data_IF_725065664558
#
_entry.id   IF_725065664558
#
_cell.length_a   1.000
_cell.length_b   1.000
_cell.length_c   1.000
_cell.angle_alpha   90.00
_cell.angle_beta   90.00
_cell.angle_gamma   90.00
#
_symmetry.space_group_name_H-M   'P 1'
#
loop_
_entity.id
_entity.type
_entity.pdbx_description
1 polymer ?
#
# COMPACT_ATOMS: atom_id res chain seq x y z
N UNK A 1 27.55 12.69 7.74
CA UNK A 1 26.60 13.38 9.02
C UNK A 1 25.30 11.99 8.78
N UNK A 2 25.42 11.59 10.04
CA UNK A 2 24.20 10.64 10.34
C UNK A 2 22.78 11.08 9.80
N UNK A 3 22.25 11.09 8.81
CA UNK A 3 20.71 11.69 8.59
C UNK A 3 19.84 10.77 9.81
N UNK A 4 19.27 11.38 11.32
CA UNK A 4 18.59 10.64 11.82
C UNK A 4 17.47 9.60 11.28
N UNK A 5 17.47 8.53 11.17
CA UNK A 5 16.86 7.38 10.94
C UNK A 5 15.28 7.98 11.54
N UNK A 6 14.79 8.59 10.91
CA UNK A 6 13.31 8.54 11.45
C UNK A 6 12.44 7.25 11.26
N UNK A 7 12.09 6.69 12.24
CA UNK A 7 11.41 5.54 11.97
C UNK A 7 10.20 5.90 11.71
N UNK A 8 10.15 5.60 9.98
CA UNK A 8 8.67 6.41 9.21
C UNK A 8 7.88 5.14 9.61
N UNK A 9 6.92 5.67 10.35
CA UNK A 9 5.33 4.88 11.14
C UNK A 9 4.85 4.35 9.45
N UNK A 10 5.01 3.06 9.19
CA UNK A 10 4.36 2.69 8.08
C UNK A 10 2.74 2.99 7.97
N UNK A 11 2.62 3.30 6.76
CA UNK A 11 1.07 4.07 6.05
C UNK A 11 0.30 2.44 6.03
N UNK A 12 -1.16 3.17 6.62
CA UNK A 12 -2.10 2.16 7.09
C UNK A 12 -2.51 1.33 6.03
N UNK A 13 -2.06 1.56 4.69
CA UNK A 13 -2.20 0.86 3.62
C UNK A 13 -1.56 -0.47 3.90
N UNK A 14 0.23 -0.11 3.88
CA UNK A 14 0.64 -1.23 4.62
C UNK A 14 1.01 -1.93 5.96
N UNK A 15 0.28 -1.52 6.53
CA UNK A 15 -0.42 -1.97 7.21
C UNK A 15 -1.11 -2.78 7.50
N UNK A 16 -2.64 -2.74 6.83
CA UNK A 16 -3.62 -3.42 6.33
C UNK A 16 -2.90 -4.89 5.25
N UNK A 17 -2.38 -4.51 4.04
CA UNK A 17 -1.92 -5.02 3.31
C UNK A 17 -0.67 -6.11 3.38
N UNK A 18 0.24 -5.32 4.09
CA UNK A 18 1.64 -6.44 4.39
C UNK A 18 1.26 -7.83 5.62
N UNK A 19 -0.07 -8.21 5.22
CA UNK A 19 -0.14 -9.66 5.73
C UNK A 19 -0.85 -10.59 4.47
N UNK A 20 -0.38 -12.06 4.97
CA UNK A 20 -0.18 -13.07 3.48
C UNK A 20 -1.64 -13.49 3.45
N UNK A 21 -2.38 -13.30 4.52
CA UNK A 21 -3.99 -13.55 4.29
C UNK A 21 -4.85 -13.10 3.39
N UNK A 22 -4.02 -11.75 3.29
CA UNK A 22 -5.47 -10.58 2.76
C UNK A 22 -4.72 -10.39 0.96
N UNK A 23 -3.45 -10.61 0.89
CA UNK A 23 -2.82 -10.57 -0.63
C UNK A 23 -3.58 -11.93 -1.92
N UNK A 24 -3.90 -12.83 -1.26
CA UNK A 24 -4.89 -13.52 -2.01
C UNK A 24 -5.90 -13.05 -2.75
N UNK A 25 -7.02 -11.96 -1.65
CA UNK A 25 -7.91 -11.77 -2.48
C UNK A 25 -7.37 -9.90 -3.90
N UNK A 26 -6.38 -9.69 -2.94
CA UNK A 26 -5.79 -8.54 -4.13
C UNK A 26 -5.29 -9.14 -5.41
N UNK A 27 -5.03 -9.93 -5.50
CA UNK A 27 -4.07 -10.86 -6.51
C UNK A 27 -5.99 -11.44 -7.65
N UNK A 28 -6.23 -12.03 -6.82
CA UNK A 28 -7.76 -12.48 -7.44
C UNK A 28 -8.43 -11.40 -7.89
N UNK A 29 -8.34 -10.44 -7.24
CA UNK A 29 -9.29 -9.25 -7.99
C UNK A 29 -8.86 -8.45 -8.98
N UNK A 30 -7.14 -8.50 -9.27
CA UNK A 30 -6.38 -8.06 -9.99
C UNK A 30 -6.66 -8.61 -11.45
N UNK A 31 -6.14 -9.92 -11.34
CA UNK A 31 -5.66 -10.68 -12.37
C UNK A 31 -6.80 -11.72 -12.94
N UNK A 32 -8.15 -12.04 -11.84
CA UNK A 32 -9.08 -13.21 -12.10
C UNK A 32 -8.49 -14.46 -11.60
N UNK A 33 -7.08 -14.63 -11.20
CA UNK A 33 -6.43 -15.74 -10.87
C UNK A 33 -6.83 -16.45 -9.46
N UNK A 34 -6.95 -17.25 -9.13
CA UNK A 34 -7.50 -17.81 -8.03
C UNK A 34 -6.08 -18.11 -7.37
N UNK A 35 -5.83 -18.07 -6.26
CA UNK A 35 -4.62 -18.08 -4.87
C UNK A 35 -4.43 -18.04 -3.62
N UNK A 36 -4.06 -18.75 -2.58
CA UNK A 36 -3.96 -18.82 -1.32
C UNK A 36 -2.61 -18.30 -0.99
N UNK A 37 -2.92 -18.38 0.43
CA UNK A 37 -1.87 -17.65 1.64
C UNK A 37 -0.34 -18.45 1.09
N UNK A 38 -1.03 -19.86 1.41
CA UNK A 38 0.71 -20.73 1.11
C UNK A 38 1.50 -20.43 -0.23
N UNK A 39 0.81 -19.52 -1.17
CA UNK A 39 1.36 -19.66 -2.71
C UNK A 39 2.10 -18.11 -2.52
N UNK A 40 1.89 -17.11 -1.50
CA UNK A 40 2.27 -16.05 -1.71
C UNK A 40 3.37 -16.07 -1.12
N UNK A 41 4.47 -15.02 -1.25
CA UNK A 41 6.22 -15.02 -0.80
C UNK A 41 6.36 -13.90 -1.09
N UNK A 42 5.88 -12.90 0.23
CA UNK A 42 6.51 -11.41 1.11
C UNK A 42 7.40 -10.96 0.04
N UNK A 43 7.55 -9.74 -0.62
CA UNK A 43 8.67 -9.35 -1.66
C UNK A 43 9.01 -7.86 -1.30
N UNK A 44 7.95 -7.28 0.07
CA UNK A 44 8.18 -6.01 0.18
C UNK A 44 9.97 -5.50 0.63
N UNK A 45 10.06 -4.62 -0.10
CA UNK A 45 11.47 -3.85 0.15
C UNK A 45 11.44 -2.93 1.85
N UNK A 46 11.99 -3.26 2.81
CA UNK A 46 11.89 -2.64 3.82
C UNK A 46 12.89 -1.88 3.60
N UNK A 47 13.71 -1.96 3.43
CA UNK A 47 15.25 -1.43 2.93
C UNK A 47 15.95 -2.31 2.20
N UNK A 48 16.69 -1.42 1.18
CA UNK A 48 17.30 -1.79 0.00
C UNK A 48 19.17 -1.51 0.24
N UNK A 49 19.98 -1.82 -0.15
CA UNK A 49 21.23 -1.37 -0.50
C UNK A 49 21.60 0.42 -1.09
N UNK A 50 20.64 0.43 -1.77
CA UNK A 50 20.82 1.28 -2.89
C UNK A 50 20.44 3.00 -2.30
N UNK A 51 19.56 3.06 -1.61
CA UNK A 51 19.06 4.46 -1.36
C UNK A 51 17.56 4.41 -0.42
N UNK A 52 17.42 3.59 0.40
CA UNK A 52 16.17 3.48 1.70
C UNK A 52 15.04 3.57 0.62
N UNK A 53 14.52 3.09 -0.64
CA UNK A 53 13.49 3.27 -1.08
C UNK A 53 12.84 2.27 -1.01
N UNK A 54 11.88 2.31 -0.44
CA UNK A 54 10.82 1.17 0.08
C UNK A 54 9.32 1.33 -0.92
N UNK A 55 9.02 -0.12 -1.11
CA UNK A 55 7.88 0.05 -1.62
C UNK A 55 6.42 -0.70 -0.91
N UNK A 56 5.31 -0.26 -1.33
CA UNK A 56 4.46 -0.38 0.40
C UNK A 56 3.85 -2.00 0.14
N UNK A 57 4.09 -2.56 -0.74
CA UNK A 57 3.15 -4.15 -0.72
C UNK A 57 3.51 -4.17 -2.10
N UNK A 58 4.64 -5.51 -1.93
CA UNK A 58 5.26 -6.72 -3.18
C UNK A 58 5.05 -8.17 -2.78
N UNK A 59 4.81 -9.07 -3.71
CA UNK A 59 5.21 -10.23 -3.26
C UNK A 59 4.89 -10.88 -4.40
N UNK A 60 5.78 -12.59 -4.20
CA UNK A 60 5.58 -13.53 -5.43
C UNK A 60 4.27 -14.45 -5.28
N UNK A 61 3.96 -14.61 -6.14
CA UNK A 61 2.67 -15.99 -6.57
C UNK A 61 3.03 -17.13 -7.00
N UNK A 62 3.19 -17.96 -6.52
CA UNK A 62 3.82 -19.49 -7.14
C UNK A 62 4.97 -19.26 -7.99
N UNK A 63 5.61 -18.13 -7.94
CA UNK A 63 7.04 -18.69 -9.26
C UNK A 63 6.43 -17.75 -10.54
N UNK A 64 5.35 -17.81 -10.74
CA UNK A 64 4.77 -17.03 -11.46
C UNK A 64 4.82 -15.91 -11.66
N UNK A 65 4.46 -15.02 -10.83
CA UNK A 65 4.36 -13.15 -11.16
C UNK A 65 5.09 -12.83 -9.82
N UNK A 66 5.26 -11.38 -9.84
CA UNK A 66 5.98 -10.60 -8.69
C UNK A 66 4.92 -9.52 -9.06
N UNK A 67 4.34 -9.29 -8.54
CA UNK A 67 3.25 -7.84 -8.22
C UNK A 67 4.27 -7.22 -6.91
N UNK A 68 4.13 -5.88 -7.66
CA UNK A 68 4.20 -4.22 -6.86
C UNK A 68 3.26 -3.84 -7.10
N UNK A 69 2.55 -3.39 -6.16
CA UNK A 69 1.67 -2.45 -5.29
C UNK A 69 1.71 -1.32 -5.00
N UNK A 70 1.00 -0.02 -5.38
CA UNK A 70 1.43 1.29 -4.05
C UNK A 70 0.60 1.99 -3.92
N UNK A 71 0.56 2.60 -3.06
CA UNK A 71 -0.69 3.39 -2.77
C UNK A 71 -0.18 4.91 -2.61
N UNK A 72 -1.54 5.73 -3.60
CA UNK A 72 -0.88 6.86 -3.74
C UNK A 72 -2.19 8.05 -3.89
N UNK A 73 -2.04 9.29 -2.65
CA UNK A 73 -3.06 10.13 -3.08
C UNK A 73 -3.00 11.31 -3.94
N UNK A 74 -1.74 11.34 -4.17
CA UNK A 74 -1.36 12.39 -5.71
C UNK A 74 -0.40 11.61 -6.72
N UNK A 75 -0.92 11.91 -8.09
CA UNK A 75 -0.71 11.23 -9.13
C UNK A 75 0.74 11.37 -9.21
N UNK A 76 1.91 10.12 -9.87
CA UNK A 76 3.58 10.73 -9.59
C UNK A 76 3.97 10.33 -10.94
N UNK A 77 4.31 10.28 -12.04
CA UNK A 77 4.94 10.65 -13.45
C UNK A 77 6.03 9.59 -13.52
N UNK A 78 6.49 9.69 -11.90
CA UNK A 78 7.83 9.27 -11.66
C UNK A 78 7.63 7.57 -11.74
N UNK A 79 6.49 6.65 -11.20
CA UNK A 79 6.22 5.37 -10.65
C UNK A 79 6.51 4.76 -11.41
N UNK A 80 6.33 4.73 -12.66
CA UNK A 80 7.16 3.35 -13.98
C UNK A 80 8.57 3.14 -13.19
N UNK A 81 9.31 4.80 -13.09
CA UNK A 81 10.77 4.20 -12.86
C UNK A 81 11.40 4.09 -11.81
N UNK A 82 10.45 4.26 -10.58
CA UNK A 82 10.65 3.46 -9.30
C UNK A 82 10.27 2.10 -9.00
N UNK A 83 8.80 1.44 -9.92
CA UNK A 83 8.65 0.07 -10.07
C UNK A 83 9.71 -0.45 -10.87
N UNK A 84 10.58 0.50 -11.82
CA UNK A 84 11.64 -0.35 -12.75
C UNK A 84 13.12 -1.17 -11.38
N UNK A 85 13.06 0.17 -10.55
CA UNK A 85 14.08 -0.21 -9.16
C UNK A 85 13.64 -1.06 -8.06
N UNK A 86 12.51 -1.30 -7.80
CA UNK A 86 11.98 -2.10 -7.45
C UNK A 86 11.88 -4.25 -7.75
N UNK A 87 11.90 -3.95 -8.83
CA UNK A 87 11.55 -4.96 -9.66
C UNK A 87 12.94 -5.65 -10.15
N UNK A 88 13.82 -4.65 -9.77
CA UNK A 88 15.39 -4.87 -10.23
C UNK A 88 15.82 -5.37 -8.69
N UNK A 89 15.34 -4.87 -7.66
CA UNK A 89 15.88 -5.55 -6.37
C UNK A 89 15.13 -6.74 -5.40
N UNK A 90 13.93 -7.13 -6.57
CA UNK A 90 13.14 -8.17 -6.04
C UNK A 90 13.43 -9.35 -6.84
N UNK A 91 13.72 -9.26 -8.25
CA UNK A 91 15.06 -10.04 -8.71
C UNK A 91 16.00 -10.09 -8.65
N UNK A 92 17.23 -9.48 -7.95
CA UNK A 92 18.40 -9.78 -7.20
C UNK A 92 17.86 -10.56 -6.01
N UNK A 93 17.21 -10.27 -5.57
CA UNK A 93 16.84 -11.58 -4.04
C UNK A 93 16.11 -12.85 -4.22
N UNK A 94 15.88 -12.95 -5.84
CA UNK A 94 14.40 -14.11 -5.75
C UNK A 94 15.99 -14.81 -6.83
N UNK A 95 16.98 -14.63 -7.44
CA UNK A 95 18.00 -15.54 -8.48
C UNK A 95 19.29 -15.84 -7.07
N UNK A 96 19.75 -17.03 -7.51
CA UNK A 96 20.87 -17.06 -6.71
C UNK A 96 22.27 -16.09 -6.80
N UNK A 97 23.23 -15.28 -6.51
CA UNK A 97 24.03 -14.46 -6.53
C UNK A 97 24.78 -14.73 -7.76
N UNK A 98 25.29 -16.19 -8.10
CA UNK A 98 25.81 -16.39 -9.06
C UNK A 98 25.07 -17.03 -10.19
N UNK A 99 23.71 -17.16 -10.25
CA UNK A 99 22.77 -17.38 -11.28
C UNK A 99 22.95 -17.00 -12.53
N UNK A 100 23.39 -15.66 -12.40
CA UNK A 100 23.20 -14.68 -13.61
C UNK A 100 24.57 -14.63 -14.66
N UNK A 101 25.76 -15.83 -13.99
CA UNK A 101 26.67 -15.97 -15.41
C UNK A 101 26.40 -17.35 -15.32
N UNK A 102 25.30 -18.12 -15.28
CA UNK A 102 25.12 -19.69 -15.78
C UNK A 102 24.69 -19.47 -17.02
N UNK A 103 25.22 -20.60 -18.10
CA UNK A 103 24.45 -20.59 -19.38
C UNK A 103 22.91 -20.80 -19.75
N UNK A 104 22.18 -21.51 -19.03
CA UNK A 104 21.14 -21.60 -19.25
C UNK A 104 20.30 -20.40 -18.36
N UNK A 105 18.96 -20.18 -19.65
CA UNK A 105 18.31 -18.87 -18.92
C UNK A 105 17.32 -19.23 -17.69
N UNK A 106 17.78 -18.25 -16.94
CA UNK A 106 16.74 -18.19 -15.82
C UNK A 106 15.61 -18.18 -15.73
N UNK A 107 14.27 -18.66 -15.45
CA UNK A 107 12.90 -18.55 -15.41
C UNK A 107 12.64 -17.37 -14.35
N UNK A 108 12.38 -16.49 -14.68
CA UNK A 108 11.32 -15.21 -13.74
C UNK A 108 10.19 -15.23 -13.36
N UNK A 109 9.64 -15.06 -12.25
CA UNK A 109 8.07 -14.36 -12.23
C UNK A 109 7.79 -13.33 -13.30
N UNK A 110 6.67 -12.97 -13.76
CA UNK A 110 6.41 -12.05 -14.69
C UNK A 110 5.86 -10.96 -14.05
N UNK A 111 6.25 -9.82 -13.98
CA UNK A 111 5.78 -8.59 -13.34
C UNK A 111 4.66 -7.81 -13.21
N UNK A 112 3.74 -7.79 -12.94
CA UNK A 112 2.67 -6.64 -12.62
C UNK A 112 2.64 -5.64 -11.67
N UNK A 113 2.44 -4.47 -12.24
CA UNK A 113 2.68 -3.41 -11.62
C UNK A 113 0.95 -2.20 -11.36
N UNK A 114 1.54 -1.97 -10.71
CA UNK A 114 0.00 -1.57 -10.13
C UNK A 114 -0.07 -0.16 -8.94
N UNK A 115 -0.91 0.75 -9.25
CA UNK A 115 -1.16 2.02 -8.30
C UNK A 115 -2.72 2.02 -7.78
N UNK A 116 -2.72 1.90 -6.38
CA UNK A 116 -4.26 2.40 -6.20
C UNK A 116 -3.81 3.88 -5.69
N UNK A 117 -4.47 4.37 -6.58
CA UNK A 117 -5.24 6.04 -6.35
C UNK A 117 -6.19 6.09 -5.34
N UNK A 118 -5.83 6.99 -4.33
CA UNK A 118 -7.00 7.07 -3.84
C UNK A 118 -7.03 8.98 -3.10
N UNK A 119 -6.89 9.78 -4.11
CA UNK A 119 -6.97 11.44 -4.01
C UNK A 119 -8.23 11.48 -4.02
N UNK A 120 -7.92 12.92 -3.97
CA UNK A 120 -8.91 14.09 -3.83
C UNK A 120 -9.60 14.56 -5.34
N UNK A 121 -8.13 14.46 -6.63
CA UNK A 121 -8.78 15.31 -7.97
C UNK A 121 -9.31 14.16 -8.52
N UNK A 122 -10.45 14.99 -9.78
CA UNK A 122 -10.86 13.84 -10.39
C UNK A 122 -10.35 12.67 -11.36
N UNK A 123 -10.19 11.40 -11.30
CA UNK A 123 -9.53 10.96 -11.89
C UNK A 123 -10.22 10.41 -12.74
N UNK A 124 -9.82 9.19 -13.88
CA UNK A 124 -10.49 8.27 -14.39
C UNK A 124 -10.33 6.98 -13.56
N UNK A 125 -11.11 5.99 -14.03
CA UNK A 125 -11.11 4.81 -12.98
C UNK A 125 -10.24 4.08 -13.31
N UNK A 126 -9.15 3.85 -14.65
CA UNK A 126 -7.56 3.02 -14.61
C UNK A 126 -7.56 3.91 -15.44
N UNK A 127 -5.70 4.28 -15.62
CA UNK A 127 -5.49 4.41 -16.35
C UNK A 127 -3.49 4.08 -16.69
N UNK A 128 -2.79 4.50 -17.72
CA UNK A 128 -1.42 3.66 -17.26
C UNK A 128 -0.73 4.61 -17.12
N UNK A 129 0.74 4.82 -16.63
CA UNK A 129 1.74 5.11 -16.72
C UNK A 129 2.88 4.51 -17.33
N UNK A 130 3.73 5.41 -18.61
CA UNK A 130 4.80 3.94 -19.25
C UNK A 130 6.10 5.07 -18.88
N UNK A 131 6.96 4.14 -18.75
CA UNK A 131 8.32 4.36 -18.30
C UNK A 131 8.82 4.87 -19.59
N UNK A 132 8.70 4.68 -20.98
CA UNK A 132 8.69 5.29 -21.98
C UNK A 132 8.66 6.24 -22.74
N UNK A 133 7.47 7.22 -21.27
CA UNK A 133 7.08 8.43 -22.01
C UNK A 133 8.70 9.25 -21.41
N UNK A 134 8.86 8.53 -20.63
CA UNK A 134 10.16 9.67 -19.80
C UNK A 134 11.30 9.47 -20.60
N UNK A 135 11.32 9.00 -22.20
CA UNK A 135 12.56 8.91 -23.46
C UNK A 135 12.14 9.95 -24.17
N UNK A 136 10.97 10.89 -24.01
CA UNK A 136 10.72 12.29 -24.85
C UNK A 136 11.01 11.81 -26.42
N UNK A 137 10.06 10.86 -26.90
CA UNK A 137 10.10 10.11 -27.78
C UNK A 137 11.24 9.43 -28.71
N UNK A 138 12.33 9.61 -27.89
CA UNK A 138 13.08 8.61 -28.30
C UNK A 138 13.02 7.25 -28.03
N UNK A 139 13.50 6.26 -29.51
CA UNK A 139 13.26 4.71 -29.75
C UNK A 139 13.90 4.17 -28.60
N UNK A 140 13.18 3.42 -28.15
CA UNK A 140 13.40 2.49 -26.74
C UNK A 140 13.54 0.81 -26.74
N UNK A 141 14.32 0.35 -26.39
CA UNK A 141 14.31 -1.11 -26.00
C UNK A 141 13.61 -1.72 -24.61
N UNK A 142 13.68 -0.77 -23.81
CA UNK A 142 13.02 -0.62 -22.35
C UNK A 142 11.34 -0.14 -22.07
N UNK A 143 10.31 -0.99 -21.95
CA UNK A 143 9.14 -0.28 -22.02
C UNK A 143 8.22 -1.26 -20.48
N UNK A 144 7.98 -0.35 -19.58
CA UNK A 144 7.01 -0.65 -18.04
C UNK A 144 6.23 -0.40 -18.11
N UNK A 145 4.87 -0.83 -18.08
CA UNK A 145 3.53 -0.32 -17.95
C UNK A 145 3.44 0.02 -16.58
N UNK A 146 2.71 1.02 -16.04
CA UNK A 146 1.86 0.73 -14.39
C UNK A 146 0.07 1.07 -14.60
N UNK A 147 -0.05 0.10 -14.09
CA UNK A 147 -1.99 0.46 -14.37
C UNK A 147 -1.88 0.87 -13.14
N UNK A 148 -2.91 2.38 -13.20
CA UNK A 148 -3.11 3.06 -12.03
C UNK A 148 -5.10 2.91 -11.89
N UNK A 149 -5.52 2.27 -10.69
CA UNK A 149 -6.59 2.21 -10.26
C UNK A 149 -6.82 3.14 -9.57
N UNK A 150 -8.05 3.67 -9.91
CA UNK A 150 -8.95 4.56 -8.56
C UNK A 150 -9.90 4.04 -7.91
N UNK A 151 -9.16 3.68 -6.84
CA UNK A 151 -9.85 3.00 -5.58
C UNK A 151 -10.75 4.00 -4.48
N UNK A 152 -11.16 5.24 -4.89
CA UNK A 152 -11.98 6.49 -4.11
C UNK A 152 -13.81 5.34 -4.22
N UNK A 153 -13.38 5.68 -2.99
CA UNK A 153 -15.30 5.10 -2.49
C UNK A 153 -16.46 5.73 -3.14
N UNK A 154 -16.38 5.14 -4.72
CA UNK A 154 -17.61 5.12 -5.33
C UNK A 154 -18.08 4.24 -5.72
N UNK A 155 -19.68 4.40 -6.73
CA UNK A 155 -20.59 2.80 -7.14
C UNK A 155 -19.51 2.60 -8.53
N UNK A 156 -19.74 1.86 -9.12
CA UNK A 156 -18.97 1.24 -10.54
C UNK A 156 -17.76 0.79 -10.64
N UNK A 157 -16.88 0.78 -9.20
CA UNK A 157 -15.27 -0.11 -8.54
C UNK A 157 -15.27 -1.17 -9.53
N UNK A 158 -15.32 -1.65 -10.01
CA UNK A 158 -15.00 -3.81 -10.04
C UNK A 158 -14.09 -4.09 -8.81
N UNK A 159 -13.07 -3.56 -9.19
CA UNK A 159 -12.29 -3.96 -7.41
C UNK A 159 -12.34 -3.97 -6.44
N UNK A 160 -13.32 -2.94 -6.07
CA UNK A 160 -13.67 -2.92 -4.78
C UNK A 160 -14.84 -3.55 -4.65
N UNK A 161 -15.74 -4.15 -5.27
CA UNK A 161 -16.81 -5.35 -5.80
C UNK A 161 -15.89 -7.02 -5.40
N UNK A 162 -14.51 -6.73 -6.18
CA UNK A 162 -13.57 -7.98 -5.77
C UNK A 162 -13.39 -8.48 -4.79
N UNK A 163 -12.74 -7.31 -3.93
CA UNK A 163 -12.08 -7.39 -3.10
C UNK A 163 -12.48 -6.52 -1.62
N UNK A 164 -12.61 -6.88 -0.74
CA UNK A 164 -13.62 -6.32 0.19
C UNK A 164 -12.66 -6.00 1.23
N UNK A 165 -11.16 -6.16 1.43
CA UNK A 165 -9.76 -5.31 2.12
C UNK A 165 -9.70 -4.15 1.43
N UNK A 166 -9.68 -3.89 0.48
CA UNK A 166 -9.45 -2.74 -0.45
C UNK A 166 -10.80 -1.94 -0.20
N UNK A 167 -11.97 -2.52 -0.42
CA UNK A 167 -13.89 -1.93 -0.46
C UNK A 167 -13.26 -1.28 1.22
N UNK A 168 -12.89 -2.04 1.91
CA UNK A 168 -12.72 -1.48 3.56
C UNK A 168 -11.82 -0.32 3.97
N UNK A 169 -10.83 -0.25 3.23
CA UNK A 169 -9.94 0.70 3.21
C UNK A 169 -10.21 1.84 2.08
N UNK A 170 -10.99 1.76 1.52
CA UNK A 170 -12.10 3.23 0.63
C UNK A 170 -12.68 3.96 1.54
N UNK A 171 -13.31 2.79 2.07
CA UNK A 171 -14.53 3.68 3.16
C UNK A 171 -14.06 3.48 4.37
N UNK A 172 -13.06 3.32 4.75
CA UNK A 172 -12.27 3.85 6.02
C UNK A 172 -11.54 5.65 5.81
N UNK A 173 -11.33 5.62 4.21
CA UNK A 173 -10.25 6.91 3.78
C UNK A 173 -11.55 7.70 3.89
N UNK A 174 -12.39 7.19 3.14
CA UNK A 174 -13.89 8.04 2.48
C UNK A 174 -14.23 8.94 4.46
N UNK A 175 -14.21 8.25 4.91
CA UNK A 175 -15.61 8.80 6.43
C UNK A 175 -14.71 9.50 7.19
N UNK A 176 -13.40 9.27 6.75
CA UNK A 176 -11.88 10.21 7.57
C UNK A 176 -12.14 11.37 6.92
N UNK A 177 -12.57 11.22 5.10
CA UNK A 177 -12.74 12.49 4.56
C UNK A 177 -14.17 13.47 5.20
N UNK A 178 -14.84 12.66 5.17
CA UNK A 178 -16.30 13.22 4.97
C UNK A 178 -16.35 13.88 6.49
N UNK A 179 -15.43 13.29 7.93
CA UNK A 179 -16.02 13.67 9.09
C UNK A 179 -15.11 14.89 9.08
N UNK A 180 -14.06 15.09 8.35
CA UNK A 180 -12.88 16.41 8.48
C UNK A 180 -13.61 17.36 7.80
N UNK A 181 -14.08 17.40 6.53
CA UNK A 181 -15.06 17.88 5.41
C UNK A 181 -16.07 18.50 6.46
N UNK A 182 -16.36 17.89 7.49
CA UNK A 182 -17.64 18.38 7.86
C UNK A 182 -17.03 19.32 9.25
N UNK A 183 -15.76 19.74 9.42
CA UNK A 183 -15.34 20.65 10.68
C UNK A 183 -14.49 19.61 12.00
N UNK A 184 -15.12 18.52 11.90
CA UNK A 184 -14.50 17.91 13.05
C UNK A 184 -12.80 18.07 13.11
N UNK A 185 -12.33 17.33 14.22
CA UNK A 185 -11.01 17.19 14.27
C UNK A 185 -10.62 15.74 13.98
N UNK A 186 -9.39 15.73 13.27
CA UNK A 186 -8.62 14.43 12.70
C UNK A 186 -9.08 13.09 13.42
N UNK A 187 -9.06 13.39 14.72
CA UNK A 187 -8.58 12.53 15.59
C UNK A 187 -10.51 12.16 15.85
N UNK A 188 -11.34 12.69 15.84
CA UNK A 188 -12.44 12.61 16.01
C UNK A 188 -13.16 11.77 14.72
N UNK A 189 -12.82 12.12 13.69
CA UNK A 189 -13.46 11.82 12.68
C UNK A 189 -12.48 10.75 12.63
N UNK A 190 -11.59 9.82 12.53
CA UNK A 190 -11.06 8.70 12.48
C UNK A 190 -11.59 7.71 13.66
N UNK A 191 -11.78 8.53 14.83
CA UNK A 191 -12.30 7.76 15.93
C UNK A 191 -13.84 6.85 15.48
N UNK A 192 -14.47 7.77 14.72
CA UNK A 192 -15.44 7.81 14.14
C UNK A 192 -15.67 6.71 12.83
N UNK A 193 -14.71 6.71 12.37
CA UNK A 193 -14.48 5.94 10.52
C UNK A 193 -14.17 4.68 10.98
N UNK A 194 -13.48 4.25 12.31
CA UNK A 194 -13.33 3.15 12.71
C UNK A 194 -14.29 2.49 13.38
N UNK A 195 -15.57 3.39 14.48
CA UNK A 195 -16.37 2.67 14.53
C UNK A 195 -17.61 2.17 13.24
N UNK A 196 -17.33 3.25 12.53
CA UNK A 196 -18.52 2.59 11.34
C UNK A 196 -17.94 1.53 10.47
N UNK A 197 -16.37 1.13 10.17
CA UNK A 197 -16.29 0.34 9.43
C UNK A 197 -16.14 -0.60 10.88
N UNK A 198 -16.23 -0.51 11.67
CA UNK A 198 -16.43 -2.08 13.10
C UNK A 198 -18.21 -2.51 12.91
N UNK A 199 -19.02 -1.46 12.38
CA UNK A 199 -20.51 -1.50 12.20
C UNK A 199 -21.23 -2.43 11.32
N UNK A 200 -20.49 -2.02 10.27
CA UNK A 200 -20.15 -2.57 8.76
C UNK A 200 -19.88 -3.30 8.65
N UNK A 201 -19.09 -3.97 9.31
CA UNK A 201 -18.10 -5.41 8.74
C UNK A 201 -17.25 -5.02 7.35
N UNK A 202 -16.52 -3.83 7.88
CA UNK A 202 -15.05 -3.91 7.16
C UNK A 202 -14.09 -3.22 7.65
N UNK A 203 -12.92 -4.34 7.50
CA UNK A 203 -11.89 -4.72 8.02
C UNK A 203 -12.09 -4.90 9.64
N UNK A 204 -13.33 -5.73 10.22
CA UNK A 204 -14.02 -5.67 11.76
C UNK A 204 -12.82 -6.01 12.59
N UNK A 205 -12.32 -7.06 12.15
CA UNK A 205 -11.62 -7.36 13.11
C UNK A 205 -10.23 -6.95 13.64
N UNK A 206 -9.22 -6.17 11.96
CA UNK A 206 -8.07 -5.19 11.98
C UNK A 206 -8.58 -4.36 12.63
N UNK A 207 -9.78 -3.69 12.84
CA UNK A 207 -9.80 -2.47 13.53
C UNK A 207 -10.24 -2.35 14.87
N UNK A 208 -11.11 -3.80 15.08
CA UNK A 208 -11.03 -4.22 16.68
C UNK A 208 -10.18 -4.25 17.48
N UNK A 209 -8.96 -5.55 17.17
CA UNK A 209 -7.35 -5.44 17.29
C UNK A 209 -6.98 -4.03 17.28
N UNK A 210 -6.83 -3.02 16.76
CA UNK A 210 -6.11 -1.68 16.80
C UNK A 210 -6.67 -0.71 17.56
N UNK A 211 -7.92 -0.79 17.96
CA UNK A 211 -8.69 -0.17 18.87
C UNK A 211 -7.88 -0.86 20.48
N UNK A 212 -7.56 -2.47 21.05
CA UNK A 212 -7.77 -2.95 21.87
C UNK A 212 -5.84 -2.53 22.36
N UNK A 213 -5.12 -2.53 20.66
CA UNK A 213 -4.36 -2.06 21.32
C UNK A 213 -3.44 -0.47 21.76
N UNK A 214 -4.60 0.17 21.32
CA UNK A 214 -4.59 1.72 21.86
C UNK A 214 -5.05 1.66 23.16
N UNK A 215 -5.79 1.45 23.80
CA UNK A 215 -6.68 0.86 25.41
C UNK A 215 -5.30 0.69 26.21
N UNK A 216 -4.61 -0.74 25.59
CA UNK A 216 -3.36 -0.99 26.65
C UNK A 216 -2.64 -0.09 26.85
N UNK A 217 -1.70 0.41 25.55
CA UNK A 217 -0.72 1.48 25.22
C UNK A 217 -0.96 2.76 26.39
N UNK A 218 -2.33 3.23 26.36
CA UNK A 218 -2.64 4.50 27.22
C UNK A 218 -2.82 4.21 28.53
N UNK A 219 -3.24 2.79 28.88
CA UNK A 219 -2.63 2.41 30.68
C UNK A 219 -1.14 1.92 31.08
N UNK A 220 -0.30 2.23 30.04
CA UNK A 220 0.85 1.83 30.91
C UNK A 220 2.12 3.31 30.18
N UNK A 221 1.07 4.44 30.00
CA UNK A 221 1.71 5.74 30.10
C UNK A 221 1.82 6.52 31.46
N UNK A 222 2.50 6.95 31.92
CA UNK A 222 3.34 7.41 33.24
C UNK A 222 2.44 8.50 33.86
N UNK A 223 1.62 8.83 34.74
CA UNK A 223 0.73 9.78 35.50
C UNK A 223 0.65 11.03 34.69
N UNK A 224 1.93 11.68 34.76
CA UNK A 224 2.60 13.00 33.95
C UNK A 224 2.05 12.81 32.67
N UNK A 225 2.19 11.91 31.71
CA UNK A 225 1.35 11.77 30.39
C UNK A 225 0.15 11.98 29.99
N UNK A 226 -0.82 11.63 31.32
CA UNK A 226 -1.85 11.71 31.37
C UNK A 226 -2.63 12.97 31.39
N UNK A 227 -1.63 13.97 32.10
CA UNK A 227 -1.93 15.12 32.17
C UNK A 227 -1.46 16.23 31.25
N UNK A 228 -0.51 15.91 30.54
CA UNK A 228 -0.38 16.39 28.85
C UNK A 228 -0.59 15.19 27.94
N UNK A 229 -1.91 14.32 27.64
CA UNK A 229 -1.93 13.51 26.76
C UNK A 229 -3.33 12.77 26.45
N UNK A 230 -4.13 13.94 26.43
CA UNK A 230 -5.21 13.84 25.61
C UNK A 230 -4.81 13.96 23.69
N UNK A 231 -4.35 12.60 23.15
CA UNK A 231 -4.81 12.84 21.97
C UNK A 231 -3.58 13.14 21.52
N UNK A 232 -2.15 12.56 21.59
CA UNK A 232 -1.08 12.76 20.89
C UNK A 232 -0.93 11.98 19.30
N UNK A 233 -0.35 13.10 18.60
CA UNK A 233 -0.46 12.96 16.73
C UNK A 233 0.31 11.36 16.58
N UNK A 234 0.66 10.64 17.24
CA UNK A 234 1.78 9.97 17.06
C UNK A 234 0.76 8.47 16.45
N UNK A 235 -0.16 7.94 17.10
CA UNK A 235 -0.76 7.00 16.81
C UNK A 235 -1.79 6.79 15.34
N UNK A 236 -1.87 7.99 14.95
CA UNK A 236 -2.27 8.01 13.48
C UNK A 236 -1.53 9.10 12.45
N UNK A 237 -0.02 8.76 12.77
CA UNK A 237 0.46 9.46 11.83
C UNK A 237 0.83 8.52 10.64
N UNK A 238 0.27 7.10 10.28
CA UNK A 238 0.00 6.30 9.43
C UNK A 238 -1.25 6.97 8.42
N UNK A 239 -1.84 7.36 8.91
CA UNK A 239 -3.17 7.50 8.44
C UNK A 239 -3.23 9.19 7.89
N UNK A 240 -1.98 10.05 8.28
CA UNK A 240 -2.14 11.67 7.90
C UNK A 240 -1.46 11.51 6.37
N UNK A 241 -0.48 10.21 6.29
CA UNK A 241 -0.08 9.60 5.02
C UNK A 241 -1.19 9.85 4.10
N UNK A 242 -1.55 8.58 4.25
CA UNK A 242 -3.31 8.53 3.30
C UNK A 242 -4.02 8.85 2.66
N UNK A 243 -4.26 10.55 3.85
CA UNK A 243 -4.86 11.58 3.67
C UNK A 243 -4.84 13.12 2.89
N UNK A 244 -3.38 12.86 2.63
CA UNK A 244 -2.68 14.20 2.25
C UNK A 244 -1.21 13.61 1.34
N UNK A 245 -1.02 12.61 0.95
CA UNK A 245 0.38 12.43 0.40
C UNK A 245 -0.08 11.31 -1.17
#
# INVERSE_FOLDING_TARGET
>A
MRKPQRAYRDSLFRDIFNNADRLPEIYEALLGIRTTASDITLATINETLFSGVKNDVGFIVGGQHVLLTEHQSTTNANMPLRMLMYLAEVYRRYVDADAVYRKRLIPLPAPKFYVFYNGIEKMPDTWSLHLSDAFEGRKADLELAVEIININNQPGRPILEKCHALKSYSVFVAKVRESVKNGNALEVAISEAVRYCIANNYLEDYFRQKQKERSTSANYASPSVRVLGTFSHTTYCPIISALWA
#
